data_IF_616405154897
#
_entry.id   IF_616405154897
#
_cell.length_a   1.000
_cell.length_b   1.000
_cell.length_c   1.000
_cell.angle_alpha   90.00
_cell.angle_beta   90.00
_cell.angle_gamma   90.00
#
_symmetry.space_group_name_H-M   'P 1'
#
loop_
_entity.id
_entity.type
_entity.pdbx_description
1 polymer ?
#
# COMPACT_ATOMS: atom_id res chain seq x y z
N UNK A 1 15.76 41.41 -3.62
CA UNK A 1 14.00 40.50 -4.10
C UNK A 1 13.10 41.90 -3.75
N UNK A 2 12.36 41.56 -4.85
CA UNK A 2 11.48 42.24 -4.77
C UNK A 2 10.16 42.24 -4.04
N UNK A 3 9.23 43.07 -3.55
CA UNK A 3 7.78 42.09 -2.65
C UNK A 3 7.69 41.42 -3.39
N UNK A 4 7.27 41.07 -4.50
CA UNK A 4 6.63 40.05 -5.60
C UNK A 4 7.45 38.72 -5.07
N UNK A 5 8.53 38.92 -5.21
CA UNK A 5 9.08 37.33 -4.71
C UNK A 5 9.43 36.86 -3.86
N UNK A 6 8.98 38.05 -2.41
CA UNK A 6 8.70 37.52 -1.15
C UNK A 6 7.67 36.83 -0.98
N UNK A 7 6.67 37.14 -1.84
CA UNK A 7 5.33 36.48 -1.18
C UNK A 7 5.05 35.01 -2.18
N UNK A 8 5.89 34.91 -3.11
CA UNK A 8 5.73 33.58 -3.86
C UNK A 8 6.66 33.09 -3.05
N UNK A 9 7.56 33.09 -2.63
CA UNK A 9 8.81 31.78 -1.71
C UNK A 9 7.93 31.74 -0.64
N UNK A 10 6.83 32.86 0.23
CA UNK A 10 6.73 32.55 1.65
C UNK A 10 4.90 31.68 0.92
N UNK A 11 4.39 31.57 -0.18
CA UNK A 11 3.62 30.93 -0.60
C UNK A 11 3.77 29.25 -0.68
N UNK A 12 5.04 29.17 -1.64
CA UNK A 12 5.68 28.00 -1.73
C UNK A 12 6.23 27.09 -0.63
N UNK A 13 6.53 28.32 0.74
CA UNK A 13 6.24 27.29 1.53
C UNK A 13 5.63 27.07 2.82
N UNK A 14 4.63 28.20 2.64
CA UNK A 14 3.28 27.64 3.23
C UNK A 14 2.66 26.19 2.73
N UNK A 15 2.88 26.03 1.28
CA UNK A 15 2.62 24.75 1.20
C UNK A 15 2.93 23.63 1.43
N UNK A 16 4.33 23.84 1.38
CA UNK A 16 5.29 22.71 1.69
C UNK A 16 4.77 22.02 3.14
N UNK A 17 4.11 22.89 3.88
CA UNK A 17 3.70 22.42 5.31
C UNK A 17 2.73 21.84 5.36
N UNK A 18 1.30 21.91 4.74
CA UNK A 18 0.88 20.80 4.01
C UNK A 18 0.59 19.58 4.23
N UNK A 19 1.61 19.25 3.64
CA UNK A 19 2.30 17.77 3.15
C UNK A 19 2.60 16.59 4.27
N UNK A 20 3.01 17.09 5.54
CA UNK A 20 3.82 16.30 6.16
C UNK A 20 2.08 15.72 7.30
N UNK A 21 0.66 15.75 6.42
CA UNK A 21 0.27 14.79 7.36
C UNK A 21 0.20 13.34 6.43
N UNK A 22 0.88 12.78 5.93
CA UNK A 22 0.99 11.14 5.22
C UNK A 22 0.58 10.33 6.30
N UNK A 23 0.06 10.01 7.13
CA UNK A 23 -0.40 9.14 8.49
C UNK A 23 0.67 7.57 8.19
N UNK A 24 1.60 7.11 9.02
CA UNK A 24 1.86 5.63 8.74
C UNK A 24 1.73 4.96 7.89
N UNK A 25 0.34 4.34 7.73
CA UNK A 25 -0.01 3.44 7.13
C UNK A 25 -0.36 4.02 5.79
N UNK A 26 -0.31 5.48 5.35
CA UNK A 26 -0.34 5.89 3.93
C UNK A 26 1.06 5.73 3.22
N UNK A 27 1.98 6.08 4.30
CA UNK A 27 3.62 6.12 3.91
C UNK A 27 3.64 4.59 3.49
N UNK A 28 3.32 4.09 5.19
CA UNK A 28 3.92 2.04 4.21
C UNK A 28 3.38 1.66 3.04
N UNK A 29 2.24 2.01 3.12
CA UNK A 29 1.59 1.42 1.56
C UNK A 29 2.11 1.99 0.19
N UNK A 30 2.83 3.16 0.38
CA UNK A 30 3.86 3.28 -0.79
C UNK A 30 5.13 3.13 -0.32
N UNK A 31 5.84 2.89 0.61
CA UNK A 31 6.99 2.34 0.81
C UNK A 31 7.01 0.98 0.40
N UNK A 32 6.06 0.04 0.30
CA UNK A 32 5.71 -1.30 0.38
C UNK A 32 5.75 -1.44 -1.02
N UNK A 33 6.20 -0.83 -2.28
CA UNK A 33 5.85 -1.06 -3.58
C UNK A 33 7.21 -1.61 -4.12
N UNK A 34 7.28 -2.54 -4.18
CA UNK A 34 8.47 -3.77 -4.74
C UNK A 34 8.50 -5.05 -3.48
N UNK A 35 8.03 -4.85 -2.62
CA UNK A 35 8.27 -5.66 -1.44
C UNK A 35 7.26 -6.55 -1.25
N UNK A 36 7.64 -8.05 -1.08
CA UNK A 36 7.14 -8.95 -1.55
C UNK A 36 5.81 -9.33 -0.16
N UNK A 37 4.78 -9.52 0.25
CA UNK A 37 3.91 -9.61 0.91
C UNK A 37 3.96 -11.10 1.41
N UNK A 38 3.81 -11.23 2.77
CA UNK A 38 2.59 -12.60 2.83
C UNK A 38 1.36 -12.45 3.22
N UNK A 39 0.50 -13.39 2.36
CA UNK A 39 -0.99 -13.43 1.84
C UNK A 39 -1.45 -14.45 2.71
N UNK A 40 -2.07 -14.37 3.96
CA UNK A 40 -2.63 -15.50 4.86
C UNK A 40 -4.23 -15.42 4.65
N UNK A 41 -4.94 -16.19 4.40
CA UNK A 41 -6.53 -15.69 4.74
C UNK A 41 -7.34 -16.97 5.14
N UNK A 42 -8.27 -16.43 5.88
CA UNK A 42 -8.79 -17.09 6.95
C UNK A 42 -10.33 -17.69 6.36
N UNK A 43 -10.53 -18.87 7.45
CA UNK A 43 -12.38 -18.92 7.06
C UNK A 43 -12.68 -19.57 8.63
N UNK A 44 -13.40 -18.99 9.00
CA UNK A 44 -13.90 -19.17 10.52
C UNK A 44 -12.80 -19.37 11.25
N UNK A 45 -11.95 -18.41 11.33
CA UNK A 45 -10.27 -18.50 12.04
C UNK A 45 -9.71 -19.50 11.66
N UNK A 46 -9.82 -20.24 10.80
CA UNK A 46 -9.17 -21.02 10.24
C UNK A 46 -7.81 -20.83 9.06
N UNK A 47 -6.68 -20.76 9.22
CA UNK A 47 -6.06 -20.52 7.85
C UNK A 47 -6.07 -21.58 6.75
N UNK A 48 -6.83 -20.66 5.71
CA UNK A 48 -7.17 -21.76 4.24
C UNK A 48 -5.82 -21.28 3.17
N UNK A 49 -5.35 -20.60 3.03
CA UNK A 49 -4.73 -20.19 1.94
C UNK A 49 -3.44 -19.32 2.56
N UNK A 50 -2.19 -19.82 2.28
CA UNK A 50 -1.02 -19.07 2.73
C UNK A 50 0.15 -19.13 1.46
N UNK A 51 0.68 -17.46 0.93
CA UNK A 51 1.10 -17.83 -0.18
C UNK A 51 2.23 -16.26 -0.09
N UNK A 52 2.84 -15.90 -1.14
CA UNK A 52 3.84 -14.95 -0.67
C UNK A 52 3.70 -13.72 -1.97
N UNK A 53 3.38 -13.05 -2.60
CA UNK A 53 3.05 -12.31 -3.39
C UNK A 53 4.61 -11.90 -4.41
N UNK A 54 5.04 -11.92 -5.02
CA UNK A 54 5.98 -11.08 -5.90
C UNK A 54 6.19 -9.68 -5.80
N UNK A 55 4.94 -8.67 -5.40
CA UNK A 55 5.21 -7.57 -4.88
C UNK A 55 3.85 -6.96 -4.46
N UNK A 56 3.33 -5.90 -4.52
CA UNK A 56 2.24 -5.14 -3.39
C UNK A 56 1.03 -5.84 -4.11
N UNK A 57 0.40 -6.53 -3.06
CA UNK A 57 -0.87 -6.50 -3.16
C UNK A 57 -2.39 -5.26 -3.26
N UNK A 58 -2.54 -5.68 -4.27
CA UNK A 58 -3.73 -4.39 -4.44
C UNK A 58 -5.09 -5.09 -3.91
N UNK A 59 -5.76 -4.34 -3.64
CA UNK A 59 -7.14 -4.30 -3.38
C UNK A 59 -8.10 -4.22 -4.22
N UNK A 60 -9.23 -4.83 -4.50
CA UNK A 60 -9.82 -5.12 -5.54
C UNK A 60 -11.38 -3.73 -5.49
N UNK A 61 -11.53 -3.19 -6.26
CA UNK A 61 -12.34 -1.80 -6.40
C UNK A 61 -13.67 -1.76 -5.81
N UNK A 62 -14.37 -3.45 -6.27
CA UNK A 62 -15.76 -3.70 -6.35
C UNK A 62 -15.93 -4.69 -5.11
N UNK A 63 -15.13 -5.35 -4.66
CA UNK A 63 -15.06 -6.56 -3.60
C UNK A 63 -14.03 -6.32 -2.40
N UNK A 64 -14.45 -7.56 -1.56
CA UNK A 64 -13.27 -7.28 -0.62
C UNK A 64 -12.16 -7.91 -0.84
N UNK A 65 -11.63 -8.14 -1.81
CA UNK A 65 -10.89 -9.05 -2.71
C UNK A 65 -9.44 -8.31 -2.80
N UNK A 66 -8.13 -9.42 -3.02
CA UNK A 66 -7.21 -8.97 -3.27
C UNK A 66 -6.76 -9.59 -4.63
N UNK A 67 -5.68 -9.30 -5.49
CA UNK A 67 -5.24 -9.49 -6.09
C UNK A 67 -3.27 -9.29 -6.17
N UNK A 68 -2.63 -10.29 -6.83
CA UNK A 68 -1.41 -10.47 -6.68
C UNK A 68 -0.59 -11.21 -7.97
N UNK A 69 0.74 -11.66 -7.95
CA UNK A 69 1.06 -12.49 -8.44
C UNK A 69 1.76 -12.86 -7.58
N UNK A 70 1.86 -14.55 -7.76
CA UNK A 70 2.27 -15.54 -6.33
C UNK A 70 3.89 -15.43 -6.62
N UNK A 71 4.43 -15.60 -5.98
CA UNK A 71 5.82 -15.73 -5.72
C UNK A 71 6.18 -17.58 -6.45
N UNK A 72 5.61 -18.13 -5.99
CA UNK A 72 5.78 -19.47 -5.87
C UNK A 72 5.68 -19.75 -7.33
N UNK A 73 4.32 -20.18 -7.99
CA UNK A 73 3.64 -20.49 -9.08
C UNK A 73 4.13 -19.24 -10.19
N UNK A 74 4.06 -18.06 -9.92
CA UNK A 74 3.99 -17.35 -11.23
C UNK A 74 2.95 -16.74 -11.57
N UNK A 75 1.75 -17.24 -10.78
CA UNK A 75 0.39 -17.10 -11.32
C UNK A 75 0.06 -15.40 -10.62
N UNK A 76 -1.38 -15.25 -11.54
CA UNK A 76 -1.96 -14.52 -10.80
C UNK A 76 -3.03 -14.80 -10.26
N UNK A 77 -3.06 -14.42 -8.59
CA UNK A 77 -3.99 -14.86 -7.94
C UNK A 77 -4.77 -13.78 -7.54
N UNK A 78 -6.26 -14.14 -6.70
CA UNK A 78 -7.11 -13.31 -6.86
C UNK A 78 -7.82 -14.19 -5.39
N UNK A 79 -7.82 -13.74 -4.54
CA UNK A 79 -8.70 -13.75 -3.66
C UNK A 79 -9.66 -13.45 -2.62
N UNK A 80 -10.54 -13.85 -2.10
CA UNK A 80 -11.88 -13.46 -1.27
C UNK A 80 -12.06 -13.83 0.17
N UNK A 81 -12.25 -12.90 0.92
CA UNK A 81 -12.59 -13.17 2.66
C UNK A 81 -11.41 -12.25 3.46
N UNK A 82 -11.44 -13.41 4.62
CA UNK A 82 -10.81 -12.80 5.84
C UNK A 82 -9.19 -12.90 5.54
N UNK A 83 -8.30 -11.93 4.95
CA UNK A 83 -7.12 -12.18 4.42
C UNK A 83 -6.30 -11.24 5.46
N UNK A 84 -4.85 -11.59 5.80
CA UNK A 84 -4.02 -10.33 6.43
C UNK A 84 -2.99 -10.53 5.70
N UNK A 85 -2.49 -9.18 5.12
CA UNK A 85 -1.93 -9.03 4.56
C UNK A 85 -0.23 -8.02 5.11
N UNK A 86 0.46 -9.40 5.27
CA UNK A 86 1.53 -8.73 5.81
C UNK A 86 2.83 -8.27 5.02
N UNK A 87 3.31 -7.26 4.76
CA UNK A 87 5.04 -6.61 4.16
C UNK A 87 6.04 -6.64 5.06
N UNK A 88 7.05 -7.13 5.15
CA UNK A 88 8.23 -7.08 5.35
C UNK A 88 9.22 -6.26 4.09
N UNK A 89 9.67 -5.23 4.99
CA UNK A 89 10.48 -4.05 4.25
C UNK A 89 11.50 -4.67 4.27
#
# INVERSE_FOLDING_TARGET
MNKSTKLVAAGVLAAAFTMVGCTDASWGKLTAYGDNANVQCYSGGTLIFDSVSTGKVISEANSDGYYFKDKKTGKMMEVSGDCIITYDP
#
